data_IF_950458018076
#
_entry.id   IF_950458018076
#
_cell.length_a   1.000
_cell.length_b   1.000
_cell.length_c   1.000
_cell.angle_alpha   90.00
_cell.angle_beta   90.00
_cell.angle_gamma   90.00
#
_symmetry.space_group_name_H-M   'P 1'
#
loop_
_entity.id
_entity.type
_entity.pdbx_description
1 polymer ?
#
# COMPACT_ATOMS: atom_id res chain seq x y z
N UNK A 1 -91.28 -19.92 8.12
CA UNK A 1 -90.36 -21.55 7.55
C UNK A 1 -88.85 -21.12 7.79
N UNK A 2 -88.28 -22.01 8.64
CA UNK A 2 -86.67 -22.09 8.98
C UNK A 2 -85.83 -22.37 8.04
N UNK A 3 -84.90 -21.22 8.75
CA UNK A 3 -83.08 -22.06 8.43
C UNK A 3 -82.67 -20.05 7.53
N UNK A 4 -81.36 -20.16 7.97
CA UNK A 4 -80.45 -20.46 9.12
C UNK A 4 -79.38 -19.47 8.92
N UNK A 5 -78.81 -18.97 10.27
CA UNK A 5 -77.38 -18.26 10.34
C UNK A 5 -76.49 -19.02 10.03
N UNK A 6 -75.27 -18.54 9.19
CA UNK A 6 -74.01 -18.80 9.11
C UNK A 6 -72.90 -17.91 8.86
N UNK A 7 -72.35 -17.71 9.96
CA UNK A 7 -71.27 -16.58 10.16
C UNK A 7 -70.15 -17.36 9.72
N UNK A 8 -69.22 -17.08 8.58
CA UNK A 8 -67.84 -17.53 7.92
C UNK A 8 -67.50 -16.41 8.20
N UNK A 9 -66.23 -16.21 9.01
CA UNK A 9 -65.07 -15.35 9.28
C UNK A 9 -63.71 -16.15 8.34
N UNK A 10 -63.20 -15.36 7.72
CA UNK A 10 -61.56 -15.85 6.94
C UNK A 10 -61.15 -15.41 5.98
N UNK A 11 -60.24 -14.28 6.78
CA UNK A 11 -58.66 -13.71 6.18
C UNK A 11 -58.97 -13.19 4.61
N UNK A 12 -58.30 -12.12 5.11
CA UNK A 12 -58.07 -10.98 3.81
C UNK A 12 -56.40 -12.28 3.80
N UNK A 13 -55.78 -12.52 2.70
CA UNK A 13 -55.04 -13.17 2.03
C UNK A 13 -54.17 -11.75 1.61
N UNK A 14 -53.21 -10.72 2.36
CA UNK A 14 -52.52 -10.03 1.71
C UNK A 14 -51.52 -10.94 1.04
N UNK A 15 -51.25 -11.17 -0.31
CA UNK A 15 -50.56 -11.44 -1.04
C UNK A 15 -48.99 -10.39 -0.64
N UNK A 16 -48.18 -10.78 0.19
CA UNK A 16 -46.71 -9.78 0.47
C UNK A 16 -46.08 -10.24 -0.93
N UNK A 17 -45.94 -9.41 -1.93
CA UNK A 17 -45.17 -8.74 -3.16
C UNK A 17 -43.31 -8.83 -2.30
N UNK A 18 -42.55 -9.70 -1.41
CA UNK A 18 -41.49 -9.59 -1.33
C UNK A 18 -40.64 -9.30 -2.74
N UNK A 19 -40.37 -8.14 -2.65
CA UNK A 19 -39.14 -7.59 -3.05
C UNK A 19 -38.15 -7.95 -1.90
N UNK A 20 -37.19 -8.85 -3.14
CA UNK A 20 -36.18 -9.36 -2.35
C UNK A 20 -35.02 -8.08 -3.15
N UNK A 21 -35.25 -6.81 -1.60
CA UNK A 21 -34.22 -6.02 -1.75
C UNK A 21 -33.05 -6.46 -1.88
N UNK A 22 -32.39 -6.84 -3.19
CA UNK A 22 -30.72 -6.56 -3.62
C UNK A 22 -29.84 -5.62 -2.38
N UNK A 23 -29.63 -6.09 -1.43
CA UNK A 23 -29.07 -5.16 -0.35
C UNK A 23 -27.84 -4.73 -1.04
N UNK A 24 -27.75 -3.35 -1.57
CA UNK A 24 -26.43 -2.99 -2.52
C UNK A 24 -25.20 -2.23 -0.90
N UNK A 25 -24.68 -3.18 -0.70
CA UNK A 25 -23.39 -3.57 0.49
C UNK A 25 -23.19 -1.68 0.51
N UNK A 26 -24.04 -0.90 0.91
CA UNK A 26 -23.22 0.85 1.40
C UNK A 26 -22.51 0.99 2.75
N UNK A 27 -21.61 1.88 2.66
CA UNK A 27 -21.11 2.00 4.14
C UNK A 27 -21.75 2.23 5.83
N UNK A 28 -21.96 0.76 5.72
CA UNK A 28 -22.65 0.76 7.34
C UNK A 28 -23.01 -1.04 7.82
N UNK A 29 -21.75 -1.20 7.44
CA UNK A 29 -21.69 -2.32 8.27
C UNK A 29 -20.81 -2.14 9.80
N UNK A 30 -21.05 -2.52 10.51
CA UNK A 30 -20.11 -1.94 12.06
C UNK A 30 -19.19 -2.86 11.98
N UNK A 31 -17.53 -2.10 11.45
CA UNK A 31 -16.32 -2.83 11.49
C UNK A 31 -16.14 -3.02 12.80
N UNK A 32 -15.81 -4.18 13.14
CA UNK A 32 -15.46 -5.23 14.28
C UNK A 32 -14.41 -4.25 14.99
N UNK A 33 -14.27 -3.29 16.03
CA UNK A 33 -13.34 -2.96 16.96
C UNK A 33 -12.16 -3.43 16.97
N UNK A 34 -12.18 -4.63 17.10
CA UNK A 34 -11.13 -5.66 17.48
C UNK A 34 -10.17 -5.61 15.70
N UNK A 35 -11.08 -6.08 14.81
CA UNK A 35 -9.97 -6.35 13.61
C UNK A 35 -9.69 -4.75 13.47
N UNK A 36 -10.05 -3.28 13.42
CA UNK A 36 -9.42 -2.16 13.84
C UNK A 36 -8.58 -2.08 14.16
N UNK A 37 -8.05 -2.62 15.58
CA UNK A 37 -7.22 -2.68 16.03
C UNK A 37 -6.04 -3.07 16.12
N UNK A 38 -6.26 -4.45 15.58
CA UNK A 38 -5.51 -5.40 14.84
C UNK A 38 -5.42 -5.05 13.77
N UNK A 39 -5.91 -4.55 12.48
CA UNK A 39 -5.44 -3.90 11.62
C UNK A 39 -4.57 -2.97 11.77
N UNK A 40 -4.68 -1.71 12.64
CA UNK A 40 -3.97 -0.85 12.21
C UNK A 40 -2.34 -1.45 13.34
N UNK A 41 -2.52 -2.41 13.94
CA UNK A 41 -1.32 -3.20 14.91
C UNK A 41 -0.32 -3.43 13.42
N UNK A 42 -1.13 -4.75 12.22
CA UNK A 42 -0.51 -5.18 11.14
C UNK A 42 0.03 -3.98 10.41
N UNK A 43 -0.30 -2.91 10.13
CA UNK A 43 -0.04 -1.65 9.12
C UNK A 43 1.53 -1.33 9.69
N UNK A 44 1.35 -1.34 10.89
CA UNK A 44 2.63 -0.77 11.46
C UNK A 44 3.54 -1.42 12.22
N UNK A 45 3.23 -3.39 12.20
CA UNK A 45 4.41 -4.07 12.85
C UNK A 45 5.05 -5.04 12.12
N UNK A 46 6.30 -5.49 12.00
CA UNK A 46 6.96 -6.53 11.19
C UNK A 46 6.52 -7.71 11.96
N UNK A 47 6.06 -7.99 13.18
CA UNK A 47 5.45 -9.85 13.75
C UNK A 47 5.15 -10.22 13.31
N UNK A 48 4.40 -10.02 12.28
CA UNK A 48 3.75 -11.27 11.11
C UNK A 48 4.46 -10.88 9.48
N UNK A 49 5.43 -10.40 9.06
CA UNK A 49 5.96 -10.33 7.78
C UNK A 49 7.29 -10.97 8.06
N UNK A 50 7.51 -11.32 6.56
CA UNK A 50 8.52 -12.38 6.83
C UNK A 50 9.99 -11.53 6.08
N UNK A 51 9.73 -10.17 6.04
CA UNK A 51 10.75 -9.41 5.09
C UNK A 51 11.38 -8.25 6.45
N UNK A 52 10.53 -8.45 7.37
CA UNK A 52 10.94 -7.13 8.01
C UNK A 52 10.04 -5.98 7.65
N UNK A 53 9.62 -5.81 6.47
CA UNK A 53 8.78 -4.69 5.92
C UNK A 53 7.63 -4.40 6.55
N UNK A 54 7.25 -3.24 6.71
CA UNK A 54 5.70 -3.09 7.15
C UNK A 54 4.66 -2.19 6.40
N UNK A 55 3.46 -1.94 6.47
CA UNK A 55 2.84 -1.21 4.93
C UNK A 55 3.35 0.49 5.56
N UNK A 56 3.91 0.61 6.85
CA UNK A 56 4.35 2.26 7.15
C UNK A 56 5.53 2.45 6.75
N UNK A 57 6.35 1.57 5.64
CA UNK A 57 7.28 1.58 5.51
C UNK A 57 7.32 2.48 3.99
N UNK A 58 6.02 2.02 3.63
CA UNK A 58 5.74 2.39 1.82
C UNK A 58 4.71 3.25 1.64
N UNK A 59 3.64 3.68 2.84
CA UNK A 59 2.47 3.92 3.03
C UNK A 59 2.47 4.82 4.20
N UNK A 60 2.01 6.05 4.60
CA UNK A 60 1.59 6.59 5.84
C UNK A 60 0.26 6.25 5.93
N UNK A 61 -0.32 6.40 7.00
CA UNK A 61 -1.71 6.19 7.47
C UNK A 61 -2.15 7.61 7.84
N UNK A 62 -1.39 8.42 7.63
CA UNK A 62 -2.18 9.55 7.79
C UNK A 62 -1.68 10.76 6.52
N UNK A 63 -2.70 11.91 6.68
CA UNK A 63 -2.56 12.97 5.66
C UNK A 63 -0.93 13.38 5.75
N UNK A 64 -0.26 13.09 4.94
CA UNK A 64 1.61 13.38 4.75
C UNK A 64 1.36 15.07 4.13
N UNK A 65 0.59 15.76 3.60
CA UNK A 65 0.33 16.88 3.39
C UNK A 65 -0.19 17.89 4.45
N UNK A 66 -1.04 17.38 5.26
CA UNK A 66 -1.54 17.99 6.47
C UNK A 66 -0.65 18.25 7.56
N UNK A 67 -0.04 16.83 8.31
CA UNK A 67 0.96 16.44 9.03
C UNK A 67 1.83 15.65 8.74
N UNK A 68 3.35 16.26 8.14
CA UNK A 68 4.47 15.78 7.83
C UNK A 68 5.09 15.21 9.31
N UNK A 69 5.54 14.10 8.77
CA UNK A 69 6.55 13.57 9.23
C UNK A 69 7.95 13.52 9.16
N UNK A 70 8.55 14.17 8.27
CA UNK A 70 9.61 14.44 7.36
C UNK A 70 9.92 13.09 6.63
N UNK A 71 9.23 12.37 6.35
CA UNK A 71 9.76 11.41 5.83
C UNK A 71 9.22 11.11 3.88
N UNK A 72 9.98 10.64 3.44
CA UNK A 72 9.63 10.42 1.89
C UNK A 72 9.29 9.56 1.45
N UNK A 73 8.39 8.52 1.77
CA UNK A 73 7.54 7.16 1.48
C UNK A 73 7.88 6.91 -0.30
N UNK A 74 8.37 5.86 -0.43
CA UNK A 74 8.32 5.27 -2.32
C UNK A 74 7.02 5.75 -2.54
N UNK A 75 5.81 4.63 -1.64
CA UNK A 75 4.67 5.23 -1.99
C UNK A 75 3.57 5.97 -1.46
N UNK A 76 2.39 6.38 -2.12
CA UNK A 76 1.86 7.43 -1.13
C UNK A 76 0.78 6.71 -0.30
N UNK A 77 0.06 8.08 0.53
CA UNK A 77 -0.46 8.01 2.05
C UNK A 77 -1.62 6.79 1.31
N UNK A 78 -2.10 6.00 2.09
CA UNK A 78 -3.34 4.85 2.12
C UNK A 78 -4.67 5.96 3.01
N UNK A 79 -4.74 6.92 4.05
CA UNK A 79 -5.10 7.98 4.16
C UNK A 79 -5.83 8.18 3.00
N UNK A 80 -7.75 7.54 3.80
CA UNK A 80 -8.76 8.13 2.88
C UNK A 80 -8.80 6.81 1.60
N UNK A 81 -8.09 6.13 1.95
CA UNK A 81 -8.13 4.80 0.70
C UNK A 81 -9.36 3.72 0.79
N UNK A 82 -10.07 3.51 2.07
CA UNK A 82 -10.37 2.66 2.27
C UNK A 82 -11.91 2.77 1.20
N UNK A 83 -12.33 4.00 0.66
CA UNK A 83 -13.57 3.04 0.37
C UNK A 83 -13.05 4.03 -2.00
N UNK A 84 -11.87 3.91 -1.92
CA UNK A 84 -11.24 4.25 -3.31
C UNK A 84 -12.18 3.10 -4.33
N UNK A 85 -12.37 3.77 -5.54
CA UNK A 85 -13.17 2.40 -6.39
C UNK A 85 -12.13 2.22 -7.19
N UNK A 86 -10.58 2.48 -7.03
CA UNK A 86 -9.28 2.30 -7.96
C UNK A 86 -8.19 2.38 -7.42
N UNK A 87 -7.27 0.97 -7.48
CA UNK A 87 -6.06 0.96 -6.82
C UNK A 87 -5.16 0.78 -8.04
N UNK A 88 -3.83 1.35 -7.42
CA UNK A 88 -2.86 1.01 -8.63
C UNK A 88 -1.62 0.09 -7.39
N UNK A 89 -1.40 -1.09 -8.38
CA UNK A 89 -0.56 -1.84 -8.47
C UNK A 89 0.75 -1.89 -8.75
N UNK A 90 1.99 -2.39 -8.28
CA UNK A 90 3.19 -2.17 -8.72
C UNK A 90 3.49 -2.77 -9.95
N UNK A 91 2.70 -3.40 -10.82
CA UNK A 91 2.96 -3.45 -11.93
C UNK A 91 2.43 -2.55 -12.82
N UNK A 92 1.58 -1.61 -12.72
CA UNK A 92 1.50 -0.06 -13.21
C UNK A 92 -0.07 -0.55 -13.91
N UNK A 93 -0.68 -1.69 -13.01
CA UNK A 93 -2.22 -2.20 -13.47
C UNK A 93 -2.90 -1.62 -12.18
N UNK A 94 -3.89 -1.68 -12.71
CA UNK A 94 -5.29 -1.12 -11.79
C UNK A 94 -6.19 -1.97 -10.66
N UNK A 95 -6.65 -2.01 -9.97
CA UNK A 95 -7.66 -3.23 -9.45
C UNK A 95 -8.78 -2.10 -8.65
N UNK A 96 -9.87 -2.81 -8.79
CA UNK A 96 -10.65 -2.61 -8.50
C UNK A 96 -11.61 -2.90 -6.96
N UNK A 97 -10.76 -4.10 -5.91
CA UNK A 97 -10.65 -4.28 -4.73
C UNK A 97 -9.49 -3.57 -4.19
N UNK A 98 -10.20 -3.20 -3.28
CA UNK A 98 -9.19 -3.01 -2.18
C UNK A 98 -8.35 -4.30 -1.81
N UNK A 99 -9.28 -5.70 -1.07
CA UNK A 99 -8.71 -6.74 -0.89
C UNK A 99 -7.70 -7.51 -1.62
N UNK A 100 -7.90 -7.46 -3.08
CA UNK A 100 -6.90 -7.30 -4.18
C UNK A 100 -5.93 -6.73 -3.84
N UNK A 101 -5.83 -5.37 -3.49
CA UNK A 101 -4.71 -4.11 -3.42
C UNK A 101 -3.81 -4.78 -2.47
N UNK A 102 -4.63 -5.02 -1.53
CA UNK A 102 -3.42 -5.43 -0.24
C UNK A 102 -2.88 -6.78 -0.37
N UNK A 103 -3.70 -7.70 -1.04
CA UNK A 103 -3.31 -8.75 -1.41
C UNK A 103 -1.89 -8.51 -2.20
N UNK A 104 -1.89 -7.98 -3.18
CA UNK A 104 -1.03 -7.74 -4.37
C UNK A 104 0.56 -6.92 -3.53
N UNK A 105 -0.10 -6.30 -2.69
CA UNK A 105 1.04 -5.67 -1.69
C UNK A 105 1.80 -6.47 -0.65
N UNK A 106 0.73 -7.06 -0.26
CA UNK A 106 1.44 -8.28 0.81
C UNK A 106 1.97 -9.21 -0.53
N UNK A 107 1.71 -10.13 -0.71
CA UNK A 107 2.58 -10.90 -1.75
C UNK A 107 4.20 -10.53 -2.40
N UNK A 108 3.89 -8.98 -2.55
CA UNK A 108 5.30 -8.64 -3.24
C UNK A 108 6.28 -8.19 -2.35
N UNK A 109 5.48 -7.75 -0.98
CA UNK A 109 6.99 -7.12 -0.33
C UNK A 109 6.78 -7.62 1.48
N UNK A 110 5.90 -8.40 1.66
CA UNK A 110 5.62 -8.40 3.26
C UNK A 110 5.73 -10.11 3.79
N UNK A 111 5.10 -10.64 2.52
CA UNK A 111 5.22 -12.22 2.85
C UNK A 111 6.54 -13.31 2.41
N UNK A 112 5.80 -14.42 3.12
CA UNK A 112 7.17 -15.59 2.96
C UNK A 112 7.28 -15.93 1.39
N UNK A 113 8.49 -15.61 0.51
CA UNK A 113 8.99 -15.70 -0.52
C UNK A 113 9.11 -16.89 -1.27
N UNK A 114 8.48 -17.39 -1.93
CA UNK A 114 7.71 -18.86 -2.82
C UNK A 114 9.57 -19.28 -3.19
N UNK A 115 9.62 -20.54 -3.44
CA UNK A 115 11.22 -20.80 -3.81
C UNK A 115 11.68 -20.80 -5.46
N UNK A 116 10.56 -20.01 -6.03
CA UNK A 116 11.10 -19.22 -7.02
C UNK A 116 10.52 -18.28 -7.08
N UNK A 117 11.40 -17.08 -7.48
CA UNK A 117 11.31 -15.74 -7.54
C UNK A 117 11.26 -14.78 -7.03
N UNK A 118 10.26 -13.46 -6.77
CA UNK A 118 9.71 -12.55 -5.81
C UNK A 118 8.77 -12.57 -5.85
N UNK A 119 7.74 -13.41 -5.33
CA UNK A 119 6.29 -13.95 -5.38
C UNK A 119 6.51 -14.38 -3.98
N UNK A 120 5.31 -13.67 -3.15
CA UNK A 120 5.31 -14.63 -1.84
C UNK A 120 4.18 -15.19 -1.58
N UNK A 121 4.27 -16.05 -0.51
CA UNK A 121 2.46 -16.74 -0.08
C UNK A 121 1.49 -15.52 0.10
N UNK A 122 0.38 -16.36 0.02
CA UNK A 122 -0.86 -15.26 0.10
C UNK A 122 -0.90 -15.49 1.86
N UNK A 123 -1.32 -13.79 1.97
CA UNK A 123 -1.48 -13.52 3.57
C UNK A 123 -2.52 -14.29 4.12
N UNK A 124 -2.66 -14.81 5.07
CA UNK A 124 -3.54 -15.20 6.01
C UNK A 124 -4.72 -14.09 5.75
N UNK A 125 -6.07 -14.99 5.29
CA UNK A 125 -7.55 -14.10 5.32
C UNK A 125 -7.94 -13.40 6.76
N UNK A 126 -7.75 -13.94 7.82
CA UNK A 126 -7.97 -12.73 8.87
C UNK A 126 -7.04 -11.54 8.84
N UNK A 127 -6.02 -11.75 8.42
CA UNK A 127 -5.29 -10.36 8.46
C UNK A 127 -5.82 -9.54 6.93
N UNK A 128 -6.35 -9.56 6.08
CA UNK A 128 -6.97 -8.88 5.17
C UNK A 128 -8.18 -8.37 5.57
N UNK A 129 -8.92 -9.03 6.27
CA UNK A 129 -9.90 -8.80 7.47
C UNK A 129 -9.65 -7.64 7.95
N UNK A 130 -8.48 -7.69 8.89
CA UNK A 130 -8.30 -6.74 9.86
C UNK A 130 -8.00 -5.24 9.21
N UNK A 131 -6.88 -5.69 7.70
CA UNK A 131 -6.55 -4.81 7.40
C UNK A 131 -7.52 -3.57 6.33
N UNK A 132 -8.62 -4.43 5.79
CA UNK A 132 -9.79 -3.84 5.34
C UNK A 132 -10.97 -3.15 6.02
N UNK A 133 -10.96 -3.33 7.28
CA UNK A 133 -11.39 -2.94 8.58
C UNK A 133 -10.30 -1.70 9.38
N UNK A 134 -9.13 -1.97 9.28
CA UNK A 134 -8.53 -0.38 9.41
C UNK A 134 -8.40 0.61 8.79
N UNK A 135 -8.18 0.13 7.61
CA UNK A 135 -8.11 1.29 6.44
C UNK A 135 -9.62 1.92 5.98
N UNK A 136 -11.17 1.39 6.28
CA UNK A 136 -11.98 1.90 6.40
C UNK A 136 -12.75 2.33 7.98
N UNK A 137 -11.73 2.58 8.63
CA UNK A 137 -12.24 2.93 10.15
C UNK A 137 -11.97 4.21 10.25
N UNK A 138 -12.58 5.10 11.17
CA UNK A 138 -12.74 6.65 11.31
C UNK A 138 -11.24 7.22 11.75
N UNK A 139 -10.29 6.07 12.26
CA UNK A 139 -8.86 6.61 12.02
C UNK A 139 -8.53 7.30 10.55
N UNK A 140 -8.85 6.21 9.25
CA UNK A 140 -8.37 6.65 8.08
C UNK A 140 -9.57 7.23 7.16
N UNK A 141 -10.44 7.09 7.51
CA UNK A 141 -11.15 8.34 6.60
C UNK A 141 -11.82 9.47 7.46
N UNK A 142 -11.20 10.66 7.02
CA UNK A 142 -11.85 11.72 6.60
C UNK A 142 -12.63 12.04 5.54
N UNK A 143 -12.22 11.64 4.71
CA UNK A 143 -13.24 11.81 3.01
C UNK A 143 -13.67 10.47 2.56
N UNK A 144 -14.72 10.43 2.32
CA UNK A 144 -14.97 9.06 1.59
C UNK A 144 -15.14 8.66 -0.04
N UNK A 145 -14.86 9.70 -0.52
CA UNK A 145 -14.91 10.26 -2.07
C UNK A 145 -13.49 10.57 -2.27
N UNK A 146 -12.40 10.65 -1.85
CA UNK A 146 -11.08 10.64 -1.61
C UNK A 146 -10.97 9.79 -3.42
N UNK A 147 -10.02 10.76 -4.76
CA UNK A 147 -10.12 9.84 -5.51
C UNK A 147 -8.69 9.20 -5.22
N UNK A 148 -8.21 7.68 -6.20
CA UNK A 148 -7.15 7.32 -6.37
C UNK A 148 -6.16 8.22 -6.61
N UNK A 149 -4.91 8.35 -6.31
CA UNK A 149 -3.83 9.10 -6.80
C UNK A 149 -3.19 8.23 -7.36
N UNK A 150 -2.64 8.62 -8.77
CA UNK A 150 -1.82 8.24 -10.03
C UNK A 150 -0.65 8.10 -9.82
N UNK A 151 -0.03 7.51 -9.85
CA UNK A 151 1.85 8.05 -9.55
C UNK A 151 2.40 8.43 -10.67
N UNK A 152 3.03 9.08 -10.70
CA UNK A 152 3.87 9.77 -12.10
C UNK A 152 5.25 8.79 -12.57
N UNK A 153 4.85 7.62 -13.07
CA UNK A 153 5.40 6.78 -13.59
C UNK A 153 6.39 7.07 -14.98
N UNK A 154 8.07 7.00 -14.82
CA UNK A 154 8.87 6.94 -16.25
C UNK A 154 9.83 5.97 -16.42
N UNK A 155 9.72 6.05 -17.94
CA UNK A 155 10.88 5.18 -18.27
C UNK A 155 12.09 5.18 -18.49
N UNK A 156 12.51 6.76 -18.26
CA UNK A 156 13.83 7.54 -18.48
C UNK A 156 14.11 7.89 -17.24
N UNK A 157 15.64 7.85 -16.80
CA UNK A 157 16.13 8.30 -15.92
C UNK A 157 17.51 9.61 -16.35
N UNK A 158 17.61 10.41 -15.69
CA UNK A 158 18.75 11.45 -15.94
C UNK A 158 20.24 10.22 -16.36
N UNK A 159 20.67 11.23 -17.29
CA UNK A 159 22.36 10.54 -17.87
C UNK A 159 23.09 10.69 -16.90
N UNK A 160 23.96 9.47 -17.11
CA UNK A 160 25.38 9.06 -16.20
C UNK A 160 26.20 10.15 -15.91
N UNK A 161 26.50 10.99 -17.02
CA UNK A 161 26.89 12.52 -16.73
C UNK A 161 26.28 13.26 -15.86
N UNK A 162 24.55 13.58 -15.64
CA UNK A 162 24.12 14.21 -15.07
C UNK A 162 24.25 13.43 -13.47
N UNK A 163 23.95 12.18 -13.31
CA UNK A 163 23.96 11.64 -12.07
C UNK A 163 25.16 11.71 -11.48
N UNK A 164 26.05 11.86 -11.94
CA UNK A 164 27.93 12.30 -11.35
C UNK A 164 27.98 13.51 -10.76
N UNK A 165 27.34 14.72 -11.42
CA UNK A 165 26.76 16.33 -10.90
C UNK A 165 25.96 16.20 -9.95
N UNK A 166 25.66 15.18 -8.87
CA UNK A 166 24.65 15.43 -7.54
C UNK A 166 25.77 15.59 -6.73
N UNK A 167 24.92 16.31 -5.57
CA UNK A 167 25.61 16.84 -4.05
C UNK A 167 25.87 15.29 -2.92
N UNK A 168 26.45 14.92 -3.07
CA UNK A 168 26.17 14.16 -1.59
C UNK A 168 25.78 14.49 -0.31
N UNK A 169 26.17 15.40 -0.10
CA UNK A 169 25.77 16.28 0.93
C UNK A 169 23.84 16.54 1.26
N UNK A 170 23.26 16.93 -0.01
CA UNK A 170 21.70 17.06 -0.19
C UNK A 170 21.51 15.62 -0.48
N UNK A 171 21.75 14.59 -0.97
CA UNK A 171 21.83 13.23 -1.44
C UNK A 171 21.59 12.34 -0.02
N UNK A 172 22.59 12.99 1.09
CA UNK A 172 22.95 11.86 2.42
C UNK A 172 21.19 12.67 3.32
N UNK A 173 20.91 14.09 3.21
CA UNK A 173 19.89 14.39 3.86
C UNK A 173 18.42 13.67 3.35
N UNK A 174 18.73 13.34 1.71
CA UNK A 174 17.28 12.59 1.03
C UNK A 174 17.47 11.22 1.46
N UNK A 175 18.51 10.32 1.86
CA UNK A 175 18.68 8.96 2.08
C UNK A 175 18.39 9.11 3.72
N UNK A 176 18.50 9.95 4.79
CA UNK A 176 17.88 9.51 6.28
C UNK A 176 16.24 9.79 6.21
N UNK A 177 15.58 10.74 5.11
CA UNK A 177 14.03 10.69 4.85
C UNK A 177 13.67 9.51 4.57
N UNK A 178 14.19 9.05 3.35
CA UNK A 178 13.75 8.20 1.96
C UNK A 178 13.70 7.05 2.13
N UNK A 179 15.48 6.76 2.91
CA UNK A 179 15.98 5.45 2.61
C UNK A 179 16.25 4.78 3.32
N UNK A 180 17.12 5.04 4.60
CA UNK A 180 17.45 4.45 5.87
C UNK A 180 16.25 4.03 6.43
N UNK A 181 15.39 4.43 6.54
CA UNK A 181 14.18 3.25 7.08
C UNK A 181 14.18 1.79 6.85
N UNK A 182 14.94 1.33 5.50
CA UNK A 182 14.77 -0.05 4.99
C UNK A 182 16.52 -0.48 4.85
N UNK A 183 17.29 0.44 4.88
CA UNK A 183 18.30 0.28 4.17
C UNK A 183 19.11 1.66 5.55
N UNK A 184 19.44 1.17 6.22
CA UNK A 184 20.10 1.68 7.19
C UNK A 184 21.65 1.45 7.21
N UNK A 185 22.61 2.31 8.15
CA UNK A 185 23.68 1.96 7.49
C UNK A 185 24.81 0.70 7.70
N UNK A 186 23.80 0.38 9.28
CA UNK A 186 24.54 -0.74 9.91
C UNK A 186 23.95 -1.82 9.00
N UNK A 187 23.39 -1.87 8.66
CA UNK A 187 22.69 -3.17 7.98
C UNK A 187 21.82 -4.04 8.84
N UNK A 188 21.17 -3.19 9.73
CA UNK A 188 20.28 -4.01 10.74
C UNK A 188 18.49 -4.11 10.03
N UNK A 189 18.43 -3.26 8.84
CA UNK A 189 16.89 -3.30 8.25
C UNK A 189 16.31 -4.09 7.46
N UNK A 190 15.12 -3.76 6.83
CA UNK A 190 14.40 -5.06 6.06
C UNK A 190 15.34 -5.35 4.89
N UNK A 191 16.09 -4.43 4.66
CA UNK A 191 16.70 -4.37 3.00
C UNK A 191 18.12 -4.20 3.04
N UNK A 192 18.87 -4.70 2.19
CA UNK A 192 20.26 -5.31 2.07
C UNK A 192 21.24 -4.00 2.07
N UNK A 193 22.05 -4.14 3.12
CA UNK A 193 22.79 -2.98 2.97
C UNK A 193 23.59 -2.47 2.10
N UNK A 194 23.60 -0.97 2.06
CA UNK A 194 24.09 -0.38 0.92
C UNK A 194 25.70 0.16 0.54
N UNK A 195 26.60 -0.02 1.91
CA UNK A 195 28.02 0.05 1.91
C UNK A 195 28.79 -1.01 0.91
N UNK A 196 29.69 -0.19 0.43
CA UNK A 196 30.11 -0.77 -0.87
C UNK A 196 29.43 -1.73 -1.96
N UNK A 197 28.60 -1.49 -2.10
CA UNK A 197 27.21 -2.19 -2.85
C UNK A 197 27.77 -2.45 -4.53
N UNK A 198 28.43 -1.98 -4.49
CA UNK A 198 29.37 -2.29 -6.22
C UNK A 198 28.29 -1.93 -7.53
N UNK A 199 27.44 -1.14 -6.85
CA UNK A 199 26.20 -0.58 -8.35
C UNK A 199 26.50 0.87 -8.76
N UNK A 200 26.92 1.00 -10.15
CA UNK A 200 27.12 2.42 -10.47
C UNK A 200 25.81 3.48 -9.92
N UNK A 201 25.78 4.68 -10.42
CA UNK A 201 24.70 5.33 -9.98
C UNK A 201 23.87 5.13 -11.15
N UNK A 202 24.13 4.61 -12.18
CA UNK A 202 23.22 4.46 -13.23
C UNK A 202 22.06 3.52 -12.61
N UNK A 203 22.93 2.30 -11.90
CA UNK A 203 21.90 1.09 -11.56
C UNK A 203 21.74 1.46 -10.64
N UNK A 204 21.58 1.95 -9.39
CA UNK A 204 21.06 2.35 -8.19
C UNK A 204 19.91 3.34 -8.50
N UNK A 205 20.08 4.94 -9.26
CA UNK A 205 19.18 5.45 -10.12
C UNK A 205 17.94 4.60 -10.85
N UNK A 206 18.27 3.30 -11.66
CA UNK A 206 17.39 2.54 -12.55
C UNK A 206 16.73 1.57 -10.81
N UNK A 207 17.32 1.03 -10.17
CA UNK A 207 16.14 0.63 -8.89
C UNK A 207 15.47 1.58 -8.40
N UNK A 208 15.80 2.59 -7.68
CA UNK A 208 15.06 3.59 -7.72
C UNK A 208 13.70 3.75 -8.20
N UNK A 209 13.80 4.14 -9.85
CA UNK A 209 12.53 4.14 -10.67
C UNK A 209 12.41 2.65 -10.98
N UNK A 210 12.76 1.74 -10.68
CA UNK A 210 12.09 0.21 -10.57
C UNK A 210 11.93 0.27 -12.05
N UNK A 211 13.06 0.56 -12.80
CA UNK A 211 13.51 0.28 -13.91
C UNK A 211 14.51 -1.08 -14.26
N UNK A 212 14.35 -2.10 -14.76
CA UNK A 212 15.06 -3.46 -14.55
C UNK A 212 15.09 -4.00 -13.10
N UNK A 213 14.45 -4.06 -12.57
CA UNK A 213 14.61 -4.38 -10.46
C UNK A 213 14.08 -5.79 -10.54
N UNK A 214 15.31 -6.77 -10.54
CA UNK A 214 15.01 -7.96 -11.06
C UNK A 214 14.74 -8.64 -8.82
N UNK A 215 14.82 -7.75 -8.08
CA UNK A 215 15.41 -8.38 -6.35
C UNK A 215 16.52 -8.65 -6.52
N UNK A 216 16.65 -8.54 -5.17
CA UNK A 216 17.81 -9.50 -4.51
C UNK A 216 17.34 -10.72 -3.63
N UNK A 217 17.25 -11.86 -3.59
CA UNK A 217 17.29 -12.61 -2.32
C UNK A 217 15.40 -12.75 -2.30
N UNK A 218 14.87 -12.38 -3.05
CA UNK A 218 13.57 -12.28 -3.47
C UNK A 218 12.83 -11.47 -2.85
N UNK A 219 13.63 -10.28 -2.45
CA UNK A 219 12.91 -9.13 -1.88
C UNK A 219 13.37 -7.87 -3.06
N UNK A 220 12.26 -7.11 -3.24
CA UNK A 220 12.19 -6.14 -4.55
C UNK A 220 12.26 -4.90 -3.44
N UNK A 221 13.07 -3.85 -4.75
CA UNK A 221 12.86 -2.34 -3.60
C UNK A 221 12.30 -2.09 -4.42
N UNK A 222 11.04 -1.27 -3.59
CA UNK A 222 9.52 -0.77 -3.95
C UNK A 222 9.76 0.94 -4.48
N UNK A 223 8.77 1.14 -5.33
CA UNK A 223 9.48 2.20 -6.93
C UNK A 223 8.99 3.62 -6.30
N UNK A 224 10.05 4.70 -6.41
CA UNK A 224 9.95 6.12 -6.00
C UNK A 224 9.64 6.67 -7.74
N UNK A 225 8.28 6.56 -7.68
CA UNK A 225 8.00 7.15 -9.10
C UNK A 225 8.12 9.24 -9.04
N UNK A 226 8.34 9.45 -10.00
CA UNK A 226 8.48 11.20 -10.23
C UNK A 226 8.12 12.30 -9.56
N UNK A 227 6.85 12.11 -8.91
CA UNK A 227 6.03 13.12 -7.71
C UNK A 227 6.32 12.72 -6.34
N UNK A 228 6.97 11.28 -6.17
CA UNK A 228 7.62 11.02 -5.15
C UNK A 228 8.75 11.43 -4.70
N UNK A 229 9.57 11.29 -5.93
CA UNK A 229 11.32 11.79 -5.69
C UNK A 229 11.54 12.47 -6.64
N UNK A 230 11.79 13.51 -7.01
CA UNK A 230 11.90 14.25 -7.93
C UNK A 230 13.43 14.03 -8.83
N UNK A 231 13.62 13.92 -10.64
CA UNK A 231 14.97 13.52 -10.79
C UNK A 231 16.33 14.64 -10.28
N UNK A 232 16.01 16.00 -9.97
CA UNK A 232 17.19 16.58 -8.93
C UNK A 232 17.51 15.80 -7.83
N UNK A 233 16.53 15.35 -6.83
CA UNK A 233 16.35 14.45 -5.61
C UNK A 233 17.23 12.66 -6.19
N UNK A 234 17.06 13.08 -6.89
CA UNK A 234 17.41 11.56 -7.58
C UNK A 234 19.16 11.31 -7.89
N UNK A 235 19.26 12.18 -8.47
CA UNK A 235 20.76 12.70 -8.81
C UNK A 235 21.63 12.69 -7.42
N UNK A 236 20.90 13.48 -6.62
CA UNK A 236 21.46 13.81 -5.49
C UNK A 236 21.95 12.66 -4.83
N UNK A 237 20.66 11.72 -4.40
CA UNK A 237 20.58 10.40 -3.56
C UNK A 237 21.75 9.49 -4.04
N UNK A 238 21.34 9.23 -5.63
CA UNK A 238 22.40 8.37 -6.07
C UNK A 238 23.62 8.21 -6.04
N UNK A 239 24.40 9.99 -6.16
CA UNK A 239 25.48 9.95 -5.87
C UNK A 239 25.89 9.61 -4.69
N UNK A 240 25.07 10.07 -3.77
CA UNK A 240 25.36 9.37 -2.20
C UNK A 240 25.79 8.33 -2.07
N UNK A 241 24.51 7.58 -2.23
CA UNK A 241 24.54 5.63 -1.68
C UNK A 241 25.92 5.00 -3.03
N UNK A 242 26.41 5.66 -3.77
CA UNK A 242 27.12 4.93 -4.76
C UNK A 242 28.88 5.21 -3.87
N UNK A 243 28.67 6.05 -3.21
CA UNK A 243 29.58 6.80 -2.16
C UNK A 243 30.28 5.90 -0.74
N UNK A 244 28.56 5.19 -0.34
CA UNK A 244 28.56 4.25 0.41
C UNK A 244 29.90 3.39 0.77
#
# INVERSE_FOLDING_TARGET
MRKNHMIVSLACVLLGFGAVVWAVDGPGQSLDPNDVIAGKRLFRADDWTATGLTCLHCHADFNEKKDPDGKVRPSHSLFNAGYRTIFNKWDRKNTHSLDEAIRACSVRWLTKRQETGNIGVEPAQHHLRQLIAYLRSGDMIQEFKAKSIEPMWIDKIPSDRMLKMGDATIGFRLFRRSCEGCHPSDGTGPAPSLVRNGYSRYQIAKKIRNINNPGINGLVMPAFPLDRLSDRELINVANYVFQM
#
